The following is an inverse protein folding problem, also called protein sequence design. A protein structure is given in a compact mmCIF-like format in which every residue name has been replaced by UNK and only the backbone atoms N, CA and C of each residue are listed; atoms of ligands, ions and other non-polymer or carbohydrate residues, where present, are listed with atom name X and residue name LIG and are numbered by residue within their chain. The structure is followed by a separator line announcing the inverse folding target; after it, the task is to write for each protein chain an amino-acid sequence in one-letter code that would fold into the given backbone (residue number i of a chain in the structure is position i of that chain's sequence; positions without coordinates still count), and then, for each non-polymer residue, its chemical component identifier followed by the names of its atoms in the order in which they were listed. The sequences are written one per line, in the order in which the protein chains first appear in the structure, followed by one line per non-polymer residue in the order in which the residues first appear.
data_IF_251559557864
#
_entry.id   IF_251559557864
#
_cell.length_a   1.000
_cell.length_b   1.000
_cell.length_c   1.000
_cell.angle_alpha   90.00
_cell.angle_beta   90.00
_cell.angle_gamma   90.00
#
_symmetry.space_group_name_H-M   'P 1'
#
loop_
_entity.id
_entity.type
_entity.pdbx_description
1 polymer ?
#
# COMPACT_ATOMS: atom_id res chain seq x y z
N UNK A 1 -12.05 -3.52 4.41
CA UNK A 1 -13.36 -1.56 4.89
C UNK A 1 -12.45 -1.52 3.58
N UNK A 2 -13.09 -0.61 2.98
CA UNK A 2 -12.97 0.37 1.85
C UNK A 2 -12.31 1.60 2.25
N UNK A 3 -11.00 2.28 1.70
CA UNK A 3 -11.17 3.63 1.89
C UNK A 3 -11.54 4.60 1.75
N UNK A 4 -12.36 5.98 1.88
CA UNK A 4 -13.06 7.14 1.59
C UNK A 4 -12.54 7.97 2.25
N UNK A 5 -12.56 9.62 1.27
CA UNK A 5 -12.52 10.99 2.03
C UNK A 5 -13.28 11.65 1.12
N UNK A 6 -13.73 12.81 2.48
CA UNK A 6 -14.96 13.48 2.02
C UNK A 6 -16.09 12.98 0.61
N UNK A 7 -16.96 11.22 1.08
CA UNK A 7 -17.53 10.63 0.70
C UNK A 7 -17.55 10.46 -0.51
N UNK A 8 -16.12 10.26 -1.64
CA UNK A 8 -15.48 10.14 -2.34
C UNK A 8 -14.82 8.56 -2.15
N UNK A 9 -15.28 7.57 -2.62
CA UNK A 9 -14.30 6.18 -2.13
C UNK A 9 -12.99 6.14 -3.00
N UNK A 10 -12.33 5.42 -2.53
CA UNK A 10 -10.81 5.05 -3.43
C UNK A 10 -11.05 3.91 -4.03
N UNK A 11 -10.86 4.10 -5.75
CA UNK A 11 -10.28 2.99 -6.28
C UNK A 11 -9.29 2.01 -6.11
N UNK A 12 -9.32 1.65 -4.93
CA UNK A 12 -7.90 0.71 -4.89
C UNK A 12 -7.86 -0.62 -5.58
N UNK A 13 -7.15 -1.24 -6.39
CA UNK A 13 -6.43 -2.34 -6.29
C UNK A 13 -5.92 -2.95 -5.19
N UNK A 14 -6.44 -4.19 -4.69
CA UNK A 14 -5.72 -4.83 -3.64
C UNK A 14 -4.48 -6.02 -4.45
N UNK A 15 -3.44 -5.51 -4.62
CA UNK A 15 -2.77 -6.53 -5.33
C UNK A 15 -2.60 -8.05 -4.53
N UNK A 16 -3.18 -9.34 -4.52
CA UNK A 16 -2.38 -10.39 -3.62
C UNK A 16 -1.22 -11.00 -4.08
N UNK A 17 -0.48 -10.58 -3.12
CA UNK A 17 1.20 -10.74 -2.99
C UNK A 17 1.25 -11.87 -2.47
N UNK A 18 2.54 -12.82 -3.18
CA UNK A 18 3.09 -13.79 -2.33
C UNK A 18 4.25 -13.69 -0.75
N UNK A 19 4.04 -13.67 -0.05
CA UNK A 19 4.59 -13.04 1.28
C UNK A 19 5.31 -14.45 1.89
N UNK A 20 6.45 -14.64 2.47
CA UNK A 20 7.14 -15.60 3.10
C UNK A 20 6.91 -14.97 4.83
N UNK A 21 6.73 -16.58 5.34
CA UNK A 21 6.37 -16.15 6.75
C UNK A 21 7.88 -15.17 7.61
N UNK A 22 7.83 -14.97 8.48
CA UNK A 22 8.99 -14.40 8.66
C UNK A 22 8.67 -14.43 10.28
N UNK A 23 9.30 -14.08 11.13
CA UNK A 23 8.88 -14.10 12.58
C UNK A 23 9.72 -12.23 13.30
N UNK A 24 9.93 -11.64 12.21
CA UNK A 24 10.10 -10.29 12.30
C UNK A 24 9.05 -9.95 13.13
N UNK A 25 9.35 -9.16 14.31
CA UNK A 25 8.21 -8.24 15.32
C UNK A 25 8.52 -6.80 15.35
N UNK A 26 7.93 -6.35 14.77
CA UNK A 26 8.16 -5.06 15.51
C UNK A 26 7.24 -4.68 16.69
N UNK A 27 7.70 -3.40 17.44
CA UNK A 27 6.28 -2.94 18.13
C UNK A 27 6.75 -1.15 17.75
N UNK A 28 5.32 -0.67 18.10
CA UNK A 28 5.49 0.86 17.31
C UNK A 28 4.14 1.23 17.76
N UNK A 29 4.20 2.25 18.70
CA UNK A 29 3.63 3.08 19.37
C UNK A 29 2.38 2.43 20.87
N UNK A 30 2.84 1.04 20.67
CA UNK A 30 2.43 -0.57 22.09
C UNK A 30 1.53 -0.74 20.92
N UNK A 31 1.54 -1.11 19.97
CA UNK A 31 1.17 -2.13 18.61
C UNK A 31 2.35 -3.22 18.15
N UNK A 32 1.76 -4.22 18.32
CA UNK A 32 2.67 -5.46 17.48
C UNK A 32 2.36 -5.35 16.54
N UNK A 33 3.55 -5.49 15.42
CA UNK A 33 3.60 -5.38 13.96
C UNK A 33 4.34 -6.95 13.50
N UNK A 34 3.27 -7.31 12.71
CA UNK A 34 4.26 -8.44 12.52
C UNK A 34 4.79 -8.07 10.80
N UNK A 35 6.02 -8.10 10.47
CA UNK A 35 6.68 -8.30 9.29
C UNK A 35 7.18 -9.12 8.44
N UNK A 36 6.22 -8.78 7.39
CA UNK A 36 6.34 -9.99 6.16
C UNK A 36 7.04 -9.31 5.24
N UNK A 37 7.51 -10.64 4.63
CA UNK A 37 8.68 -10.49 3.54
C UNK A 37 7.87 -10.52 2.22
N UNK A 38 8.02 -9.79 1.55
CA UNK A 38 7.01 -10.53 -0.07
C UNK A 38 7.97 -11.07 -0.99
N UNK A 39 7.68 -11.92 -1.83
CA UNK A 39 8.35 -13.03 -2.82
C UNK A 39 8.22 -12.81 -3.95
N UNK A 40 9.16 -12.64 -4.63
CA UNK A 40 8.87 -11.80 -6.23
C UNK A 40 8.06 -10.49 -6.19
N UNK A 41 8.69 -9.67 -5.36
CA UNK A 41 8.12 -8.32 -5.62
C UNK A 41 8.39 -7.77 -7.25
N UNK A 42 7.33 -7.50 -7.92
CA UNK A 42 7.60 -6.77 -9.12
C UNK A 42 8.07 -5.60 -8.72
N UNK A 43 9.00 -4.56 -9.36
CA UNK A 43 9.37 -3.30 -9.40
C UNK A 43 8.03 -2.52 -9.68
N UNK A 44 7.40 -2.10 -8.64
CA UNK A 44 5.89 -1.41 -8.74
C UNK A 44 6.31 -0.36 -9.50
N UNK A 45 6.35 -0.37 -11.02
CA UNK A 45 6.24 0.92 -12.04
C UNK A 45 5.81 1.84 -10.97
N UNK A 46 5.80 3.10 -10.49
CA UNK A 46 5.20 4.47 -10.25
C UNK A 46 4.70 4.76 -11.72
N UNK A 47 3.09 4.16 -12.01
CA UNK A 47 2.89 4.58 -12.94
C UNK A 47 1.79 5.92 -12.81
N UNK A 48 0.94 6.04 -11.76
CA UNK A 48 0.41 6.68 -11.03
C UNK A 48 1.42 8.16 -10.69
N UNK A 49 0.55 8.92 -12.30
CA UNK A 49 1.20 10.31 -11.96
C UNK A 49 0.62 11.44 -11.49
N UNK A 50 0.87 12.01 -10.58
CA UNK A 50 -0.27 12.81 -9.47
C UNK A 50 -0.35 13.86 -10.04
N UNK A 51 -1.74 13.86 -9.97
CA UNK A 51 -2.89 14.91 -10.52
C UNK A 51 -3.22 15.59 -9.47
N UNK A 52 -2.87 17.12 -9.63
CA UNK A 52 -3.45 18.24 -8.65
C UNK A 52 -4.82 19.03 -9.34
N UNK A 53 -6.28 18.86 -8.76
CA UNK A 53 -7.42 19.22 -9.39
C UNK A 53 -7.68 19.20 -11.07
N UNK A 54 -6.99 17.75 -11.29
CA UNK A 54 -7.45 17.19 -12.46
C UNK A 54 -6.41 17.83 -13.73
N UNK A 55 -5.16 18.42 -13.27
CA UNK A 55 -3.82 18.19 -14.19
C UNK A 55 -2.78 17.73 -13.57
N UNK A 56 -1.78 17.10 -14.45
CA UNK A 56 -0.47 16.62 -14.16
C UNK A 56 0.18 17.43 -13.28
N UNK A 57 1.06 17.12 -12.46
CA UNK A 57 2.50 17.80 -11.55
C UNK A 57 3.02 17.40 -12.07
N UNK A 58 4.16 17.90 -12.84
CA UNK A 58 5.50 17.58 -13.34
C UNK A 58 6.83 17.87 -12.15
#
# INVERSE_FOLDING_TARGET
MQLSYRGVKYNTTNPTVEVTETQEIGQYRGATYHVRRAVNATAQKMTDVLKYRGAIVH
#
